data_IF_934931171204
#
_entry.id   IF_934931171204
#
_cell.length_a   1.000
_cell.length_b   1.000
_cell.length_c   1.000
_cell.angle_alpha   90.00
_cell.angle_beta   90.00
_cell.angle_gamma   90.00
#
_symmetry.space_group_name_H-M   'P 1'
#
loop_
_entity.id
_entity.type
_entity.pdbx_description
1 polymer ?
#
# COMPACT_ATOMS: atom_id res chain seq x y z
N UNK A 1 18.96 8.58 0.12
CA UNK A 1 17.98 8.48 -1.60
C UNK A 1 16.76 7.77 -0.72
N UNK A 2 15.84 8.07 -1.24
CA UNK A 2 14.22 7.50 -0.88
C UNK A 2 13.86 6.33 -1.88
N UNK A 3 13.65 5.51 -2.02
CA UNK A 3 13.06 4.44 -3.23
C UNK A 3 11.79 4.41 -3.08
N UNK A 4 11.37 4.61 -4.55
CA UNK A 4 9.53 4.86 -4.74
C UNK A 4 9.25 3.33 -5.01
N UNK A 5 8.62 2.33 -3.98
CA UNK A 5 7.79 1.56 -4.34
C UNK A 5 6.40 1.68 -4.85
N UNK A 6 6.00 1.06 -6.25
CA UNK A 6 4.59 1.34 -6.67
C UNK A 6 3.64 -0.03 -6.42
N UNK A 7 2.62 -0.35 -6.12
CA UNK A 7 1.67 -1.52 -6.23
C UNK A 7 0.61 -1.29 -6.23
N UNK A 8 0.19 -2.14 -7.71
CA UNK A 8 -0.66 -1.97 -8.28
C UNK A 8 -1.72 -2.92 -7.58
N UNK A 9 -2.52 -3.04 -7.29
CA UNK A 9 -4.13 -3.51 -6.67
C UNK A 9 -4.79 -3.77 -7.25
N UNK A 10 -5.77 -4.94 -7.12
CA UNK A 10 -7.23 -5.28 -7.48
C UNK A 10 -7.49 -6.43 -6.31
N UNK A 11 -8.92 -5.84 -5.63
CA UNK A 11 -9.18 -7.62 -4.80
C UNK A 11 -8.03 -7.74 -4.08
N UNK A 12 -7.40 -6.98 -2.72
CA UNK A 12 -5.88 -7.44 -2.54
C UNK A 12 -6.18 -7.07 -0.54
N UNK A 13 -7.11 -7.05 -0.23
CA UNK A 13 -7.23 -6.60 1.35
C UNK A 13 -6.41 -7.69 2.07
N UNK A 14 -6.43 -8.63 2.34
CA UNK A 14 -5.74 -9.20 3.24
C UNK A 14 -4.10 -9.51 2.71
N UNK A 15 -3.30 -9.38 1.51
CA UNK A 15 -1.85 -9.19 0.53
C UNK A 15 -1.46 -7.84 0.77
N UNK A 16 -2.26 -6.71 0.71
CA UNK A 16 -1.87 -5.95 0.76
C UNK A 16 -1.61 -5.42 2.35
N UNK A 17 -2.62 -5.79 3.17
CA UNK A 17 -2.24 -5.38 4.79
C UNK A 17 -0.60 -6.40 4.98
N UNK A 18 -0.80 -7.40 4.68
CA UNK A 18 1.04 -8.46 4.40
C UNK A 18 1.99 -7.64 4.25
N UNK A 19 1.73 -6.79 2.99
CA UNK A 19 2.39 -5.89 2.60
C UNK A 19 3.19 -5.05 2.79
N UNK A 20 2.03 -4.00 3.20
CA UNK A 20 2.06 -3.00 3.89
C UNK A 20 3.19 -2.98 5.33
N UNK A 21 2.64 -4.10 6.27
CA UNK A 21 3.29 -4.24 7.76
C UNK A 21 4.42 -5.05 7.47
N UNK A 22 4.71 -5.57 6.11
CA UNK A 22 6.17 -5.11 5.98
C UNK A 22 7.41 -4.16 5.71
N UNK A 23 6.67 -3.56 5.16
CA UNK A 23 7.00 -2.45 4.45
C UNK A 23 7.22 -0.73 5.67
N UNK A 24 6.64 -0.90 6.50
CA UNK A 24 6.73 -0.11 7.82
C UNK A 24 8.04 -0.12 8.44
N UNK A 25 8.58 -1.09 8.78
CA UNK A 25 10.07 -0.49 8.95
C UNK A 25 11.23 -0.47 8.12
N UNK A 26 10.69 -0.10 6.84
CA UNK A 26 11.49 0.88 5.68
C UNK A 26 11.27 2.15 5.65
N UNK A 27 10.06 2.69 6.37
CA UNK A 27 9.56 4.15 5.76
C UNK A 27 10.73 5.24 5.82
N UNK A 28 11.60 5.17 6.53
CA UNK A 28 12.91 6.18 6.20
C UNK A 28 13.62 6.09 4.83
N UNK A 29 13.37 4.48 4.79
CA UNK A 29 14.15 4.57 3.22
C UNK A 29 13.06 4.11 2.00
N UNK A 30 11.80 4.19 1.94
CA UNK A 30 10.99 3.62 1.00
C UNK A 30 9.86 4.48 1.04
N UNK A 31 9.49 5.18 0.13
CA UNK A 31 7.81 5.79 -0.58
C UNK A 31 6.87 5.12 -0.75
N UNK A 32 5.95 4.36 -0.75
CA UNK A 32 4.74 3.85 -1.15
C UNK A 32 3.92 4.49 -1.93
N UNK A 33 3.84 4.30 -2.77
CA UNK A 33 2.34 4.85 -3.75
C UNK A 33 1.64 3.36 -3.77
N UNK A 34 0.22 3.02 -3.99
CA UNK A 34 -1.09 2.35 -4.20
C UNK A 34 -1.29 2.49 -5.57
N UNK A 35 -1.44 1.70 -6.59
CA UNK A 35 -2.58 1.93 -7.79
C UNK A 35 -3.33 1.22 -7.70
N UNK A 36 -4.39 1.42 -7.76
CA UNK A 36 -6.13 0.35 -7.35
C UNK A 36 -6.78 0.38 -8.38
N UNK A 37 -6.97 -0.92 -8.73
CA UNK A 37 -8.13 -1.31 -10.15
C UNK A 37 -9.25 -0.47 -9.78
N UNK A 38 -9.84 0.00 -9.24
CA UNK A 38 -11.22 0.15 -8.17
C UNK A 38 -12.27 -1.11 -8.00
N UNK A 39 -10.84 -1.46 -6.70
CA UNK A 39 -11.30 -2.75 -5.88
C UNK A 39 -13.00 -2.03 -4.71
N UNK A 40 -13.49 -2.84 -4.48
CA UNK A 40 -14.53 -2.72 -3.94
C UNK A 40 -14.92 -3.61 -2.83
N UNK A 41 -13.42 -4.23 -2.11
CA UNK A 41 -13.64 -4.62 -0.81
C UNK A 41 -12.34 -3.45 -0.29
N UNK A 42 -11.79 -4.04 1.42
CA UNK A 42 -11.60 -2.80 2.08
C UNK A 42 -10.09 -2.69 1.62
N UNK A 43 -9.19 -2.80 0.21
CA UNK A 43 -8.04 -2.61 0.11
C UNK A 43 -7.40 -1.57 0.47
N UNK A 44 -8.41 -0.19 0.02
CA UNK A 44 -8.53 1.15 0.21
C UNK A 44 -8.38 1.68 1.57
N UNK A 45 -9.35 0.99 2.01
CA UNK A 45 -9.07 1.35 3.58
C UNK A 45 -8.05 0.64 4.80
N UNK A 46 -7.50 -0.36 3.97
CA UNK A 46 -6.26 -0.75 4.58
C UNK A 46 -5.31 0.07 4.32
N UNK A 47 -5.11 0.37 3.52
CA UNK A 47 -4.21 1.23 2.54
C UNK A 47 -3.88 2.86 3.25
N UNK A 48 -5.13 3.17 4.01
CA UNK A 48 -5.42 4.57 4.32
C UNK A 48 -4.98 4.54 6.09
N UNK A 49 -5.19 3.23 6.25
CA UNK A 49 -4.81 2.94 7.82
C UNK A 49 -3.09 3.00 7.83
N UNK A 50 -2.43 2.55 6.96
CA UNK A 50 -0.85 2.68 6.81
C UNK A 50 -0.19 4.23 6.28
N UNK A 51 -1.36 5.09 6.20
CA UNK A 51 -0.44 6.86 5.88
C UNK A 51 0.08 6.42 4.68
N UNK A 52 -0.51 5.26 3.63
CA UNK A 52 0.57 5.55 2.20
C UNK A 52 -0.64 6.17 1.10
N UNK A 53 0.17 7.04 0.13
CA UNK A 53 -0.76 7.10 -0.60
C UNK A 53 -1.44 6.48 -1.71
N UNK A 54 -2.51 6.28 -2.45
CA UNK A 54 -2.73 5.48 -3.25
C UNK A 54 -3.80 6.53 -4.39
N UNK A 55 -4.15 6.28 -5.80
CA UNK A 55 -4.72 6.42 -6.75
C UNK A 55 -5.65 5.42 -7.18
#
# INVERSE_FOLDING_TARGET
>A
MKTLIIIPTLEAADLIDALLSKLGHLSSKVSVLVIDSSSQDDTIEIVKTYGYDYR
#
